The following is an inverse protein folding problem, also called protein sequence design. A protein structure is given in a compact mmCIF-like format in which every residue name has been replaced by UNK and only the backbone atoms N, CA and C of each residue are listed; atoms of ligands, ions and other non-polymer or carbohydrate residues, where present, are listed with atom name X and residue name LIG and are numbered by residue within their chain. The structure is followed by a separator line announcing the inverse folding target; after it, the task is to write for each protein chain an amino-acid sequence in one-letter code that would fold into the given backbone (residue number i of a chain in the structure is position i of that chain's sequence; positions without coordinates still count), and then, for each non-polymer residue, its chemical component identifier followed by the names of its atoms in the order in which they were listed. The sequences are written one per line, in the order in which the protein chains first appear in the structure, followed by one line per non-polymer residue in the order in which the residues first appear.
data_IF_128167415397
#
_entry.id   IF_128167415397
#
_cell.length_a   1.000
_cell.length_b   1.000
_cell.length_c   1.000
_cell.angle_alpha   90.00
_cell.angle_beta   90.00
_cell.angle_gamma   90.00
#
_symmetry.space_group_name_H-M   'P 1'
#
loop_
_entity.id
_entity.type
_entity.pdbx_description
1 polymer ?
#
# COMPACT_ATOMS: atom_id res chain seq x y z
N UNK A 1 -5.86 17.10 8.99
CA UNK A 1 -4.43 17.31 8.11
C UNK A 1 -5.37 18.32 6.83
N UNK A 2 -4.75 19.06 6.09
CA UNK A 2 -5.64 19.21 4.50
C UNK A 2 -5.36 18.38 3.54
N UNK A 3 -6.13 18.12 2.91
CA UNK A 3 -6.37 17.49 1.46
C UNK A 3 -4.86 17.44 0.88
N UNK A 4 -4.06 18.31 0.59
CA UNK A 4 -2.83 18.41 -0.35
C UNK A 4 -1.99 17.69 0.73
N UNK A 5 -1.41 17.55 1.98
CA UNK A 5 -0.89 17.05 3.34
C UNK A 5 -1.69 15.50 3.06
N UNK A 6 -2.86 15.42 2.77
CA UNK A 6 -3.44 13.70 2.72
C UNK A 6 -2.94 12.97 1.52
N UNK A 7 -2.85 13.61 0.26
CA UNK A 7 -2.60 13.56 -1.11
C UNK A 7 -0.84 13.18 -0.85
N UNK A 8 0.08 13.81 -0.96
CA UNK A 8 1.62 13.47 -0.07
C UNK A 8 1.85 12.45 0.60
N UNK A 9 1.15 11.97 1.32
CA UNK A 9 1.06 10.85 2.31
C UNK A 9 0.39 9.53 2.20
N UNK A 10 -0.06 9.88 0.81
CA UNK A 10 -0.96 8.56 0.47
C UNK A 10 -0.59 7.38 0.20
N UNK A 11 0.77 7.14 -0.17
CA UNK A 11 1.38 6.03 -0.67
C UNK A 11 2.11 5.35 0.52
N UNK A 12 2.39 6.23 1.69
CA UNK A 12 2.98 5.81 2.88
C UNK A 12 1.78 5.21 3.72
N UNK A 13 0.55 5.41 3.76
CA UNK A 13 -0.63 5.01 3.95
C UNK A 13 -0.94 4.28 3.77
N UNK A 14 -1.24 3.83 2.28
CA UNK A 14 -1.17 2.44 2.15
C UNK A 14 -0.13 1.23 1.63
N UNK A 15 0.95 1.15 2.38
CA UNK A 15 2.11 1.03 2.39
C UNK A 15 2.25 0.67 4.34
N UNK A 16 1.54 1.36 4.99
CA UNK A 16 1.33 1.03 6.52
C UNK A 16 2.62 1.74 6.97
N UNK A 17 3.42 2.65 6.33
CA UNK A 17 4.56 3.21 6.82
C UNK A 17 4.67 3.84 7.79
N UNK A 18 3.41 4.80 8.20
CA UNK A 18 2.67 6.34 8.69
C UNK A 18 3.51 5.44 10.04
N UNK A 19 4.11 7.14 11.04
CA UNK A 19 3.74 6.75 12.29
C UNK A 19 2.17 6.77 12.88
N UNK A 20 1.90 6.29 14.60
CA UNK A 20 0.77 6.60 14.69
C UNK A 20 -0.49 7.91 14.91
N UNK A 21 0.25 8.44 15.30
CA UNK A 21 -0.20 9.79 15.19
C UNK A 21 -0.47 10.52 13.46
N UNK A 22 0.73 10.36 12.95
CA UNK A 22 0.12 10.49 11.19
C UNK A 22 -0.73 10.05 10.99
N UNK A 23 -1.15 8.66 11.35
CA UNK A 23 -2.25 7.65 10.53
C UNK A 23 -3.54 8.09 10.86
N UNK A 24 -3.93 8.63 12.37
CA UNK A 24 -4.94 9.02 13.26
C UNK A 24 -5.48 9.73 12.53
N UNK A 25 -4.21 11.38 12.05
CA UNK A 25 -4.88 12.34 11.57
C UNK A 25 -4.97 12.35 9.98
N UNK A 26 -5.17 11.46 9.47
CA UNK A 26 -5.10 10.51 8.26
C UNK A 26 -6.09 10.19 8.14
N UNK A 27 -6.66 9.23 9.13
CA UNK A 27 -8.05 8.60 9.43
C UNK A 27 -8.79 9.58 9.33
N UNK A 28 -8.57 10.42 10.25
CA UNK A 28 -9.86 11.36 10.92
C UNK A 28 -10.17 12.21 9.65
N UNK A 29 -8.94 12.90 8.66
CA UNK A 29 -9.41 13.34 7.58
C UNK A 29 -10.13 12.88 6.60
N UNK A 30 -9.98 11.43 6.30
CA UNK A 30 -11.07 10.43 5.46
C UNK A 30 -12.33 10.65 6.15
N UNK A 31 -12.47 10.62 6.92
CA UNK A 31 -14.10 10.36 7.66
C UNK A 31 -14.83 11.86 7.28
N UNK A 32 -14.06 12.50 7.47
CA UNK A 32 -14.68 14.21 7.54
C UNK A 32 -14.82 14.44 5.67
N UNK A 33 -13.68 13.72 4.77
CA UNK A 33 -13.87 13.98 3.21
C UNK A 33 -13.97 13.65 2.09
N UNK A 34 -15.47 13.25 1.42
CA UNK A 34 -15.41 12.21 0.99
C UNK A 34 -15.02 12.86 -0.52
N UNK A 35 -14.07 13.40 -0.78
CA UNK A 35 -13.10 14.41 -1.89
C UNK A 35 -12.01 13.20 -1.61
N UNK A 36 -11.51 13.43 -0.51
CA UNK A 36 -10.17 12.31 -0.14
C UNK A 36 -10.24 10.54 0.04
N UNK A 37 -11.23 10.72 0.73
CA UNK A 37 -12.22 9.21 0.87
C UNK A 37 -11.83 8.33 -0.69
N UNK A 38 -12.73 9.00 -1.51
CA UNK A 38 -12.92 8.79 -3.00
C UNK A 38 -11.45 8.38 -3.71
N UNK A 39 -10.36 9.37 -3.49
CA UNK A 39 -8.78 9.60 -3.84
C UNK A 39 -8.09 8.26 -3.28
N UNK A 40 -8.20 8.01 -1.83
CA UNK A 40 -7.68 7.04 -1.50
C UNK A 40 -7.99 5.27 -2.41
N UNK A 41 -9.69 5.09 -2.75
CA UNK A 41 -10.64 3.97 -3.17
C UNK A 41 -9.76 4.07 -4.83
N UNK A 42 -9.64 5.54 -5.54
CA UNK A 42 -9.31 5.32 -6.80
C UNK A 42 -7.60 4.83 -6.71
N UNK A 43 -6.80 5.16 -5.55
CA UNK A 43 -5.97 5.13 -5.45
C UNK A 43 -5.36 2.93 -5.41
N UNK A 44 -6.13 2.95 -4.12
CA UNK A 44 -6.17 1.44 -4.07
C UNK A 44 -6.81 0.82 -5.49
N UNK A 45 -7.46 0.95 -5.87
CA UNK A 45 -7.97 0.47 -7.32
C UNK A 45 -7.06 0.01 -8.45
N UNK A 46 -6.14 1.07 -8.45
CA UNK A 46 -5.03 1.52 -9.18
C UNK A 46 -3.72 0.56 -8.94
N UNK A 47 -3.59 0.18 -7.95
CA UNK A 47 -2.52 -0.58 -6.95
C UNK A 47 -2.88 -2.30 -7.40
N UNK A 48 -4.25 -2.23 -7.41
CA UNK A 48 -4.49 -3.93 -7.53
C UNK A 48 -4.80 -3.64 -8.66
N UNK A 49 -5.28 -3.20 -9.62
CA UNK A 49 -5.23 -3.57 -10.90
C UNK A 49 -3.72 -3.63 -11.29
N UNK A 50 -2.88 -3.23 -11.37
CA UNK A 50 -1.42 -3.17 -11.88
C UNK A 50 -0.59 -4.34 -11.18
N UNK A 51 -1.08 -4.48 -9.72
CA UNK A 51 -0.48 -5.65 -9.29
C UNK A 51 -1.01 -7.09 -9.81
N UNK A 52 -1.87 -7.28 -10.84
CA UNK A 52 -2.40 -8.25 -11.87
C UNK A 52 -1.91 -8.30 -12.84
N UNK A 53 -0.81 -7.75 -13.40
CA UNK A 53 0.36 -7.84 -14.49
C UNK A 53 1.01 -9.01 -13.52
N UNK A 54 1.10 -10.12 -14.54
CA UNK A 54 2.45 -11.01 -14.44
C UNK A 54 3.62 -10.21 -14.09
N UNK A 55 4.20 -10.24 -13.04
CA UNK A 55 5.91 -9.67 -12.98
C UNK A 55 6.19 -10.89 -13.88
N UNK A 56 7.07 -11.10 -14.70
CA UNK A 56 7.97 -12.05 -14.92
C UNK A 56 8.26 -13.47 -14.19
N UNK A 57 7.76 -14.50 -14.74
CA UNK A 57 7.31 -15.53 -13.46
C UNK A 57 8.68 -15.76 -13.30
N UNK A 58 9.25 -15.96 -11.80
CA UNK A 58 10.17 -15.89 -11.04
C UNK A 58 10.84 -17.61 -11.75
N UNK A 59 11.64 -18.25 -12.34
CA UNK A 59 12.38 -19.27 -12.43
C UNK A 59 11.80 -20.30 -11.48
N UNK A 60 10.99 -21.37 -11.83
CA UNK A 60 10.22 -22.04 -10.79
C UNK A 60 11.63 -22.87 -10.06
N UNK A 61 12.43 -23.26 -10.31
CA UNK A 61 13.86 -23.46 -9.87
C UNK A 61 14.39 -21.93 -8.66
N UNK A 62 14.55 -20.74 -9.37
CA UNK A 62 14.97 -20.01 -8.26
C UNK A 62 13.71 -19.65 -7.26
N UNK A 63 12.73 -19.83 -7.54
CA UNK A 63 11.26 -19.55 -6.61
C UNK A 63 11.45 -20.62 -5.60
N UNK A 64 11.70 -21.83 -5.79
CA UNK A 64 12.02 -22.85 -4.80
C UNK A 64 13.10 -22.65 -3.68
N UNK A 65 14.10 -22.80 -4.52
CA UNK A 65 15.39 -21.91 -3.58
C UNK A 65 14.83 -20.39 -2.58
N UNK A 66 14.12 -19.54 -3.26
CA UNK A 66 13.82 -18.83 -2.65
C UNK A 66 12.81 -19.28 -1.03
N UNK A 67 11.83 -19.93 -1.32
CA UNK A 67 11.31 -20.72 -0.41
C UNK A 67 12.06 -21.21 0.56
N UNK A 68 13.06 -22.18 0.01
CA UNK A 68 13.60 -23.23 1.16
C UNK A 68 14.48 -22.21 1.83
N UNK A 69 15.12 -21.15 1.38
CA UNK A 69 16.04 -20.46 2.10
C UNK A 69 15.58 -19.93 3.59
N UNK A 70 14.50 -19.25 3.17
CA UNK A 70 13.29 -19.09 3.83
C UNK A 70 12.59 -19.07 5.08
N UNK A 71 12.53 -20.71 4.84
CA UNK A 71 11.61 -22.07 5.80
C UNK A 71 11.71 -21.67 7.07
N UNK A 72 12.78 -21.72 7.53
CA UNK A 72 12.95 -21.59 9.01
C UNK A 72 13.81 -20.27 9.24
N UNK A 73 13.40 -19.35 8.46
CA UNK A 73 13.39 -17.79 9.32
C UNK A 73 13.16 -17.48 10.18
N UNK A 74 13.75 -17.12 11.08
CA UNK A 74 13.41 -15.89 12.68
C UNK A 74 13.28 -14.76 12.49
#
# INVERSE_FOLDING_TARGET
MNCNELVELVTAYLEGSLDLETRARFDTHLLECDGCENYVQQLQATVKTLGRIPSEDLDPEFRNRLLSAFRDWK
#
